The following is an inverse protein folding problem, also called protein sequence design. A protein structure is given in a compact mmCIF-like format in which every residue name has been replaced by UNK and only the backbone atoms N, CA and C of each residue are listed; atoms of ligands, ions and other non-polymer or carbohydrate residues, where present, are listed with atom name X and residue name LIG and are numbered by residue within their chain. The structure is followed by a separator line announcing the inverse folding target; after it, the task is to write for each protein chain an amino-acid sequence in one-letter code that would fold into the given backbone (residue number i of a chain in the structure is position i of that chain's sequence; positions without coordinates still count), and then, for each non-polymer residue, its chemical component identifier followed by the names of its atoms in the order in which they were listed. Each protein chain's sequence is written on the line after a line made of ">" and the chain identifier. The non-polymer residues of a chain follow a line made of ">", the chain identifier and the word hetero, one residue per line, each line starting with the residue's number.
data_IF_806063858744
#
_entry.id   IF_806063858744
#
_cell.length_a   1.000
_cell.length_b   1.000
_cell.length_c   1.000
_cell.angle_alpha   90.00
_cell.angle_beta   90.00
_cell.angle_gamma   90.00
#
_symmetry.space_group_name_H-M   'P 1'
#
loop_
_entity.id
_entity.type
_entity.pdbx_description
1 polymer ?
#
# COMPACT_ATOMS: atom_id res chain seq x y z
N UNK A 1 -1.25 7.20 37.81
CA UNK A 1 -0.51 7.46 36.70
C UNK A 1 -1.28 7.89 35.50
N UNK A 2 -0.92 8.86 34.83
CA UNK A 2 -2.09 9.89 34.14
C UNK A 2 -2.98 8.10 33.16
N UNK A 3 -3.47 8.09 32.93
CA UNK A 3 -4.41 7.20 31.32
C UNK A 3 -4.53 8.49 30.55
N UNK A 4 -3.30 8.85 29.92
CA UNK A 4 -3.22 9.50 29.09
C UNK A 4 -3.06 8.05 27.99
N UNK A 5 -4.19 8.13 26.64
CA UNK A 5 -4.28 7.56 26.10
C UNK A 5 -3.05 7.91 25.06
N UNK A 6 -2.19 6.67 24.94
CA UNK A 6 -0.71 6.64 24.33
C UNK A 6 -1.61 7.40 22.47
N UNK A 7 -0.98 8.48 22.34
CA UNK A 7 -1.25 9.37 21.69
C UNK A 7 -1.14 8.15 20.38
N UNK A 8 -2.86 7.62 19.52
CA UNK A 8 -3.12 6.60 18.93
C UNK A 8 -2.16 6.95 17.56
N UNK A 9 -1.33 6.03 17.05
CA UNK A 9 -0.03 6.53 15.56
C UNK A 9 -1.31 6.57 14.34
N UNK A 10 -1.46 7.41 13.66
CA UNK A 10 -2.63 7.77 12.43
C UNK A 10 -1.98 6.66 11.26
N UNK A 11 -2.54 6.13 10.76
CA UNK A 11 -2.75 5.22 9.73
C UNK A 11 -1.38 6.22 8.65
N UNK A 12 -1.33 7.71 8.15
CA UNK A 12 -0.84 8.43 7.68
C UNK A 12 0.42 8.58 8.30
N UNK A 13 0.49 8.50 9.56
CA UNK A 13 2.08 8.54 9.92
C UNK A 13 2.97 7.11 9.83
N UNK A 14 2.67 5.91 9.55
CA UNK A 14 2.88 4.70 9.15
C UNK A 14 3.18 4.71 8.13
N UNK A 15 2.23 5.21 7.21
CA UNK A 15 2.71 5.99 5.27
C UNK A 15 3.38 6.36 5.32
N UNK A 16 3.57 7.67 6.01
CA UNK A 16 4.49 8.75 5.55
C UNK A 16 6.14 7.82 6.17
N UNK A 17 6.27 7.31 7.44
CA UNK A 17 7.62 6.54 7.52
C UNK A 17 7.69 5.30 7.11
N UNK A 18 6.92 4.39 6.47
CA UNK A 18 7.31 3.48 5.31
C UNK A 18 7.76 4.38 3.96
N UNK A 19 7.53 5.28 3.49
CA UNK A 19 8.01 5.86 2.20
C UNK A 19 9.19 6.71 2.33
N UNK A 20 9.48 7.39 3.66
CA UNK A 20 10.82 7.90 4.15
C UNK A 20 11.41 7.05 4.16
N UNK A 21 11.42 5.78 4.29
CA UNK A 21 12.33 4.82 4.34
C UNK A 21 12.67 4.01 2.91
N UNK A 22 11.90 4.15 2.44
CA UNK A 22 11.77 3.76 0.70
C UNK A 22 12.94 4.76 0.10
N UNK A 23 12.50 6.21 -0.08
CA UNK A 23 13.60 6.98 -0.66
C UNK A 23 14.42 7.34 0.29
N UNK A 24 14.76 7.09 1.40
CA UNK A 24 16.30 7.85 2.19
C UNK A 24 16.64 7.01 3.14
N UNK A 25 16.53 5.12 3.13
CA UNK A 25 17.54 4.50 3.88
C UNK A 25 18.60 4.30 3.62
N UNK A 26 19.41 4.07 4.24
CA UNK A 26 21.04 3.96 3.76
C UNK A 26 21.25 2.42 3.52
N UNK A 27 20.36 1.63 4.04
CA UNK A 27 20.46 0.08 3.98
C UNK A 27 20.42 -0.52 2.78
N UNK A 28 19.48 0.07 1.66
CA UNK A 28 19.07 -0.07 0.55
C UNK A 28 19.02 1.20 0.00
N UNK A 29 19.61 1.91 -0.35
CA UNK A 29 19.46 3.28 -1.02
C UNK A 29 18.57 3.42 -2.12
N UNK A 30 17.36 4.46 -2.60
CA UNK A 30 16.58 3.89 -3.66
C UNK A 30 17.43 4.36 -4.71
N UNK A 31 18.02 3.43 -5.61
CA UNK A 31 18.54 4.10 -7.02
C UNK A 31 17.99 5.03 -8.06
N UNK A 32 16.73 4.86 -8.16
CA UNK A 32 15.51 5.29 -9.05
C UNK A 32 15.10 4.45 -10.11
N UNK A 33 15.55 2.85 -9.91
CA UNK A 33 14.99 1.68 -10.66
C UNK A 33 13.55 1.55 -10.59
N UNK A 34 13.10 0.82 -11.54
CA UNK A 34 11.52 0.63 -11.61
C UNK A 34 11.12 -0.66 -10.76
N UNK A 35 12.06 -1.51 -9.48
CA UNK A 35 11.01 -2.71 -8.89
C UNK A 35 10.62 -1.57 -8.02
N UNK A 36 10.92 -0.30 -7.57
CA UNK A 36 10.35 0.13 -6.31
C UNK A 36 9.50 1.22 -6.73
N UNK A 37 9.13 1.21 -7.61
CA UNK A 37 8.24 2.05 -8.55
C UNK A 37 7.08 2.15 -8.16
N UNK A 38 6.54 1.06 -8.01
CA UNK A 38 4.96 0.28 -7.59
C UNK A 38 4.91 0.90 -6.60
N UNK A 39 5.68 0.28 -5.01
CA UNK A 39 5.75 0.31 -4.19
C UNK A 39 5.68 2.10 -3.45
N UNK A 40 6.49 2.77 -4.14
CA UNK A 40 6.19 4.38 -3.91
C UNK A 40 5.03 5.01 -4.36
N UNK A 41 4.59 4.52 -5.94
CA UNK A 41 3.30 5.46 -6.08
C UNK A 41 2.05 4.93 -5.10
N UNK A 42 2.29 4.04 -4.69
CA UNK A 42 1.05 3.31 -4.02
C UNK A 42 1.16 3.75 -2.68
N UNK A 43 2.32 4.02 -1.97
CA UNK A 43 2.60 5.02 -0.51
C UNK A 43 2.38 6.46 -0.63
N UNK A 44 2.50 7.17 -1.93
CA UNK A 44 2.62 8.30 -2.17
C UNK A 44 1.06 8.84 -2.54
N UNK A 45 0.31 7.73 -3.21
CA UNK A 45 -0.87 8.05 -3.58
C UNK A 45 -1.79 7.68 -1.63
N UNK A 46 -1.70 6.37 -1.28
CA UNK A 46 -2.30 6.43 0.34
C UNK A 46 -1.68 7.49 0.89
N UNK A 47 -0.66 8.17 0.96
CA UNK A 47 -0.24 9.35 2.01
C UNK A 47 -1.27 10.31 1.71
N UNK A 48 -1.45 10.84 0.38
CA UNK A 48 -2.32 11.88 0.03
C UNK A 48 -3.56 11.58 0.31
N UNK A 49 -4.16 10.48 0.50
CA UNK A 49 -5.78 10.11 0.33
C UNK A 49 -6.23 9.95 1.92
N UNK A 50 -5.14 9.38 2.47
CA UNK A 50 -4.92 9.39 4.32
C UNK A 50 -5.55 10.36 4.64
N UNK A 51 -5.06 11.72 3.96
CA UNK A 51 -5.33 13.65 4.46
C UNK A 51 -6.34 14.04 4.17
N UNK A 52 -7.49 13.34 3.25
CA UNK A 52 -8.50 13.45 2.46
C UNK A 52 -9.71 12.63 2.54
N UNK A 53 -9.77 11.73 3.41
CA UNK A 53 -11.21 11.05 3.68
C UNK A 53 -10.70 9.99 4.96
N UNK A 54 -11.85 9.54 5.29
CA UNK A 54 -11.80 8.63 7.18
C UNK A 54 -11.02 7.28 6.27
N UNK A 55 -10.80 6.75 7.76
CA UNK A 55 -10.47 5.47 7.20
C UNK A 55 -11.29 4.70 6.82
N UNK A 56 -12.38 4.42 6.86
CA UNK A 56 -13.60 3.47 6.22
C UNK A 56 -13.58 3.97 4.90
N UNK A 57 -13.47 4.97 4.32
CA UNK A 57 -13.60 5.49 3.11
C UNK A 57 -12.28 4.97 2.43
N UNK A 58 -11.07 5.11 3.31
CA UNK A 58 -10.12 4.63 2.15
C UNK A 58 -10.14 3.50 2.25
N UNK A 59 -10.66 2.22 3.22
CA UNK A 59 -10.61 1.37 2.87
C UNK A 59 -11.01 0.48 1.85
N UNK A 60 -12.55 1.20 1.50
CA UNK A 60 -13.25 0.29 0.42
C UNK A 60 -13.11 1.38 -0.69
N UNK A 61 -12.16 2.28 -1.15
CA UNK A 61 -11.38 2.45 -1.75
C UNK A 61 -10.22 1.76 -2.45
N UNK A 62 -9.29 1.56 -1.36
CA UNK A 62 -8.20 0.41 -1.82
C UNK A 62 -8.40 -0.72 -1.85
N UNK A 63 -9.48 -1.50 -1.22
CA UNK A 63 -10.01 -2.66 -1.21
C UNK A 63 -10.27 -3.04 -2.90
N UNK A 64 -11.35 -2.25 -3.02
CA UNK A 64 -11.58 -1.93 -4.84
C UNK A 64 -10.65 -1.78 -5.66
N UNK A 65 -9.64 -1.22 -5.10
CA UNK A 65 -8.52 -1.13 -6.58
C UNK A 65 -7.68 -2.56 -6.38
N UNK A 66 -7.72 -2.93 -5.55
CA UNK A 66 -7.08 -4.20 -5.02
C UNK A 66 -7.52 -5.35 -5.98
N UNK A 67 -8.65 -5.43 -5.49
CA UNK A 67 -10.02 -6.28 -6.77
C UNK A 67 -9.45 -5.80 -8.15
N UNK A 68 -9.26 -4.73 -8.44
CA UNK A 68 -9.52 -4.48 -10.00
C UNK A 68 -7.75 -4.98 -10.40
N UNK A 69 -7.13 -4.70 -9.60
CA UNK A 69 -5.10 -5.08 -10.16
C UNK A 69 -5.52 -6.93 -10.39
N UNK A 70 -6.00 -7.62 -9.06
CA UNK A 70 -5.96 -8.86 -8.87
C UNK A 70 -6.56 -9.37 -10.72
N UNK A 71 -7.92 -8.63 -10.77
CA UNK A 71 -8.90 -9.40 -12.36
C UNK A 71 -7.78 -9.14 -13.49
N UNK A 72 -6.68 -7.75 -13.14
CA UNK A 72 -5.54 -7.82 -14.71
C UNK A 72 -4.45 -8.64 -14.35
N UNK A 73 -4.18 -9.21 -13.32
CA UNK A 73 -3.00 -10.26 -13.33
C UNK A 73 -3.68 -11.40 -13.34
N UNK A 74 -4.41 -11.87 -12.86
CA UNK A 74 -5.09 -13.59 -12.59
C UNK A 74 -5.28 -14.04 -14.16
N UNK A 75 -5.68 -12.70 -15.17
CA UNK A 75 -5.67 -13.35 -16.61
C UNK A 75 -5.00 -13.27 -17.59
N UNK A 76 -3.93 -13.03 -17.09
CA UNK A 76 -2.70 -13.16 -17.86
C UNK A 76 -1.30 -13.60 -17.58
N UNK A 77 -0.60 -14.19 -19.02
CA UNK A 77 0.63 -14.92 -18.42
C UNK A 77 1.79 -13.27 -18.21
N UNK A 78 2.20 -13.42 -16.95
CA UNK A 78 2.96 -12.62 -17.01
C UNK A 78 4.20 -11.60 -17.77
N UNK A 79 4.44 -10.51 -17.78
CA UNK A 79 4.92 -9.87 -19.14
C UNK A 79 5.47 -8.52 -18.89
N UNK A 80 6.50 -8.20 -18.31
CA UNK A 80 7.57 -7.28 -18.00
C UNK A 80 6.98 -5.84 -19.28
N UNK A 81 6.53 -6.14 -20.64
CA UNK A 81 5.97 -5.40 -21.53
C UNK A 81 4.95 -4.82 -20.81
N UNK A 82 4.26 -5.37 -20.01
CA UNK A 82 2.92 -4.69 -19.58
C UNK A 82 2.93 -4.48 -17.80
N UNK A 83 4.53 -4.22 -17.58
CA UNK A 83 4.92 -3.65 -16.38
C UNK A 83 3.68 -4.42 -15.14
N UNK A 84 4.13 -6.00 -15.33
CA UNK A 84 3.28 -6.61 -14.22
C UNK A 84 4.58 -6.34 -12.68
N UNK A 85 5.66 -6.12 -12.61
CA UNK A 85 6.37 -6.13 -11.97
C UNK A 85 6.20 -4.92 -10.87
N UNK A 86 5.15 -3.94 -11.63
CA UNK A 86 5.28 -2.49 -11.22
C UNK A 86 3.53 -2.80 -10.75
N UNK A 87 2.68 -3.54 -10.82
CA UNK A 87 1.44 -3.87 -10.73
C UNK A 87 1.72 -4.51 -9.46
N UNK A 88 2.11 -5.63 -9.55
CA UNK A 88 2.69 -6.75 -8.48
C UNK A 88 2.72 -5.63 -6.90
N UNK A 89 4.18 -4.65 -7.11
CA UNK A 89 4.86 -3.96 -5.89
C UNK A 89 3.84 -3.24 -5.28
N UNK A 90 2.63 -2.34 -6.68
CA UNK A 90 2.03 -1.65 -5.91
C UNK A 90 0.93 -2.36 -5.18
N UNK A 91 0.11 -3.60 -5.60
CA UNK A 91 -1.15 -3.96 -5.37
C UNK A 91 -0.74 -4.31 -3.68
N UNK A 92 0.61 -5.52 -4.21
CA UNK A 92 1.36 -5.92 -2.63
C UNK A 92 1.50 -4.69 -1.90
N UNK A 93 1.82 -3.58 -1.80
CA UNK A 93 2.00 -2.40 -0.68
C UNK A 93 0.61 -1.96 -0.16
N UNK A 94 -0.83 -1.78 -1.62
CA UNK A 94 -1.90 -1.51 -0.70
C UNK A 94 -2.41 -2.70 0.46
N UNK A 95 -1.59 -3.96 -0.21
CA UNK A 95 -2.38 -4.53 0.75
C UNK A 95 -1.84 -4.69 2.12
N UNK A 96 -0.59 -4.35 2.15
CA UNK A 96 0.44 -4.57 3.31
C UNK A 96 -0.69 -2.93 4.54
N UNK A 97 -0.67 -1.98 3.88
CA UNK A 97 -1.56 -0.71 4.51
C UNK A 97 -2.52 -1.56 5.13
N UNK A 98 -3.44 -1.77 3.88
CA UNK A 98 -4.93 -2.47 4.27
C UNK A 98 -5.03 -3.17 5.75
N UNK A 99 -3.67 -4.40 5.77
CA UNK A 99 -3.78 -5.16 6.88
C UNK A 99 -3.79 -4.46 8.26
N UNK A 100 -3.18 -3.20 8.27
CA UNK A 100 -2.92 -2.41 9.46
C UNK A 100 -4.56 -1.27 9.69
N UNK A 101 -5.26 -1.24 8.91
CA UNK A 101 -6.34 -0.83 9.31
C UNK A 101 -7.67 -2.16 9.69
N UNK A 102 -7.53 -3.48 9.04
CA UNK A 102 -8.05 -4.43 9.22
C UNK A 102 -7.29 -5.61 8.85
N UNK A 103 -6.64 -6.59 9.43
CA UNK A 103 -5.86 -7.84 9.57
C UNK A 103 -7.17 -8.47 8.43
N UNK A 104 -7.89 -8.72 8.66
CA UNK A 104 -9.09 -9.66 7.34
C UNK A 104 -8.61 -9.43 5.93
N UNK A 105 -8.34 -8.09 5.84
CA UNK A 105 -7.84 -7.70 4.27
C UNK A 105 -7.09 -8.80 3.59
N UNK A 106 -6.13 -9.12 5.03
CA UNK A 106 -5.17 -10.08 3.87
C UNK A 106 -6.06 -11.51 3.11
N UNK A 107 -7.31 -12.17 4.30
CA UNK A 107 -7.68 -13.05 3.44
C UNK A 107 -8.86 -12.57 2.41
N UNK A 108 -9.53 -11.65 3.00
CA UNK A 108 -10.81 -11.32 2.26
C UNK A 108 -10.59 -10.73 0.68
N UNK A 109 -9.44 -10.89 0.12
CA UNK A 109 -8.70 -10.77 -1.16
C UNK A 109 -8.95 -12.07 -1.69
N UNK A 110 -8.38 -13.13 -0.71
CA UNK A 110 -8.25 -14.51 -1.11
C UNK A 110 -9.88 -15.29 -2.49
N UNK A 111 -10.73 -14.64 -2.06
CA UNK A 111 -11.66 -15.52 -2.26
C UNK A 111 -12.47 -15.19 -2.94
N UNK A 112 -12.20 -14.71 -4.08
CA UNK A 112 -13.56 -14.83 -5.34
C UNK A 112 -12.63 -15.56 -6.64
#
# INVERSE_FOLDING_TARGET
>A
MSNEPVSGIKLSQIIERKLSFLLSNEISPWDGDNYDLGERDALQKMLSDSAQMSEKEFEEKYLAEVNRLKKRIEGKDFSEKDNDDYYESFSNTLVSILALINPANLYDLEDE
#
